data_IF_643072478532
#
_entry.id   IF_643072478532
#
_cell.length_a   1.000
_cell.length_b   1.000
_cell.length_c   1.000
_cell.angle_alpha   90.00
_cell.angle_beta   90.00
_cell.angle_gamma   90.00
#
_symmetry.space_group_name_H-M   'P 1'
#
loop_
_entity.id
_entity.type
_entity.pdbx_description
1 polymer ?
#
# COMPACT_ATOMS: atom_id res chain seq x y z
N UNK A 1 9.81 -3.20 27.44
CA UNK A 1 11.31 -3.32 27.72
C UNK A 1 11.44 -2.16 27.80
N UNK A 2 12.00 -1.19 28.83
CA UNK A 2 12.52 -0.20 28.54
C UNK A 2 13.92 0.36 29.54
N UNK A 3 14.65 0.58 28.26
CA UNK A 3 16.11 0.50 28.45
C UNK A 3 16.15 2.25 28.72
N UNK A 4 17.81 3.21 29.21
CA UNK A 4 17.79 4.00 29.68
C UNK A 4 18.17 5.11 28.80
N UNK A 5 18.30 4.34 27.52
CA UNK A 5 18.37 5.95 25.91
C UNK A 5 17.82 4.83 25.01
N UNK A 6 17.59 5.55 23.56
CA UNK A 6 17.04 5.49 22.78
C UNK A 6 18.36 4.02 22.46
N UNK A 7 19.59 4.37 22.10
CA UNK A 7 20.54 3.54 21.64
C UNK A 7 20.18 2.11 22.44
N UNK A 8 20.17 2.06 23.43
CA UNK A 8 20.66 0.96 24.39
C UNK A 8 18.80 0.26 23.89
N UNK A 9 17.67 1.06 24.04
CA UNK A 9 16.44 0.64 23.42
C UNK A 9 16.61 -0.11 21.96
N UNK A 10 16.85 0.40 21.11
CA UNK A 10 16.95 0.27 19.71
C UNK A 10 17.68 -1.45 19.88
N UNK A 11 19.06 -1.14 20.51
CA UNK A 11 19.52 -2.87 20.33
C UNK A 11 18.74 -3.70 21.38
N UNK A 12 17.75 -3.55 22.28
CA UNK A 12 17.08 -4.22 22.92
C UNK A 12 16.12 -4.85 22.33
N UNK A 13 15.03 -3.86 21.34
CA UNK A 13 14.07 -4.06 20.78
C UNK A 13 14.53 -4.94 19.51
N UNK A 14 15.63 -4.85 18.63
CA UNK A 14 16.18 -6.40 17.96
C UNK A 14 16.38 -7.64 18.02
N UNK A 15 16.54 -7.47 19.74
CA UNK A 15 16.59 -8.72 20.59
C UNK A 15 14.98 -9.13 20.59
N UNK A 16 14.36 -8.93 20.24
CA UNK A 16 12.57 -9.07 20.84
C UNK A 16 12.14 -10.49 19.68
N UNK A 17 11.70 -11.25 20.07
CA UNK A 17 10.81 -12.20 19.38
C UNK A 17 9.91 -10.86 18.50
N UNK A 18 9.97 -12.03 16.59
CA UNK A 18 8.81 -11.38 16.36
C UNK A 18 7.42 -11.30 17.01
N UNK A 19 6.53 -10.22 16.14
CA UNK A 19 5.08 -10.23 16.69
C UNK A 19 4.63 -11.87 15.56
N UNK A 20 3.69 -12.49 16.91
CA UNK A 20 2.68 -13.50 16.50
C UNK A 20 1.34 -12.85 15.40
N UNK A 21 1.29 -13.84 14.46
CA UNK A 21 -0.26 -13.98 13.68
C UNK A 21 -1.10 -13.70 14.66
N UNK A 22 -2.27 -12.70 14.38
CA UNK A 22 -2.93 -13.12 15.42
C UNK A 22 -4.13 -13.63 14.47
N UNK A 23 -5.08 -14.07 15.55
CA UNK A 23 -5.86 -15.38 15.16
C UNK A 23 -7.34 -14.23 14.06
N UNK A 24 -7.20 -12.94 13.86
CA UNK A 24 -7.99 -12.30 13.53
C UNK A 24 -7.40 -12.03 11.52
N UNK A 25 -6.54 -12.15 11.58
CA UNK A 25 -5.49 -12.09 9.66
C UNK A 25 -5.92 -13.46 9.21
N UNK A 26 -6.69 -13.54 8.47
CA UNK A 26 -6.99 -14.74 7.82
C UNK A 26 -5.80 -14.98 6.07
N UNK A 27 -5.72 -13.25 5.64
CA UNK A 27 -5.24 -13.28 4.93
C UNK A 27 -3.60 -13.42 4.92
N UNK A 28 -3.14 -14.62 4.51
CA UNK A 28 -1.38 -15.10 4.49
C UNK A 28 -0.57 -14.05 3.70
N UNK A 29 -0.87 -13.43 2.86
CA UNK A 29 -0.13 -12.63 2.36
C UNK A 29 -0.23 -11.22 3.06
N UNK A 30 -1.25 -10.42 3.40
CA UNK A 30 -1.36 -9.75 4.30
C UNK A 30 -0.47 -9.46 5.54
N UNK A 31 -0.33 -10.68 6.30
CA UNK A 31 0.16 -11.16 7.45
C UNK A 31 1.57 -11.26 7.15
N UNK A 32 1.95 -11.68 5.92
CA UNK A 32 3.66 -11.88 5.71
C UNK A 32 3.93 -10.41 5.14
N UNK A 33 3.55 -9.71 4.47
CA UNK A 33 4.04 -8.02 4.43
C UNK A 33 3.97 -7.48 5.67
N UNK A 34 3.00 -7.18 6.46
CA UNK A 34 2.65 -6.87 7.88
C UNK A 34 4.47 -7.46 9.06
N UNK A 35 4.68 -8.81 8.88
CA UNK A 35 5.50 -9.45 9.50
C UNK A 35 7.32 -8.65 9.03
N UNK A 36 7.03 -8.57 7.87
CA UNK A 36 8.08 -7.75 7.29
C UNK A 36 8.37 -6.77 7.43
N UNK A 37 7.36 -5.42 7.33
CA UNK A 37 6.94 -3.83 7.54
C UNK A 37 7.64 -3.76 9.02
N UNK A 38 7.35 -4.52 10.33
CA UNK A 38 6.96 -4.69 11.48
C UNK A 38 8.31 -5.41 12.09
N UNK A 39 8.97 -5.50 10.97
CA UNK A 39 10.86 -6.50 11.89
C UNK A 39 11.26 -5.29 12.79
N UNK A 40 11.71 -5.74 13.91
CA UNK A 40 12.28 -5.09 15.16
C UNK A 40 13.52 -4.71 14.69
N UNK A 41 14.33 -5.47 13.90
CA UNK A 41 15.62 -5.57 13.39
C UNK A 41 15.73 -4.55 12.26
N UNK A 42 16.28 -3.49 12.10
CA UNK A 42 15.73 -2.29 10.97
C UNK A 42 16.54 -2.58 9.85
N UNK A 43 18.51 -3.24 10.02
CA UNK A 43 18.98 -3.96 9.40
C UNK A 43 17.83 -5.29 8.38
N UNK A 44 16.96 -5.80 8.85
CA UNK A 44 15.83 -6.86 8.23
C UNK A 44 14.69 -6.54 7.70
N UNK A 45 14.07 -5.27 7.89
CA UNK A 45 13.43 -4.60 7.67
C UNK A 45 13.44 -4.16 6.49
N UNK A 46 12.03 -4.71 5.40
CA UNK A 46 11.80 -4.33 4.08
C UNK A 46 12.23 -3.02 4.38
N UNK A 47 12.43 -2.48 2.88
CA UNK A 47 12.47 -1.30 2.01
C UNK A 47 11.33 -1.14 1.73
N UNK A 48 11.02 0.09 1.34
CA UNK A 48 9.80 0.79 0.96
C UNK A 48 9.57 0.19 -0.81
N UNK A 49 10.63 0.15 -1.39
CA UNK A 49 11.03 -0.57 -2.84
C UNK A 49 10.39 -1.85 -3.03
N UNK A 50 10.52 -2.79 -1.62
CA UNK A 50 10.88 -4.06 -1.77
C UNK A 50 9.39 -4.78 -1.47
N UNK A 51 8.85 -3.53 -0.51
CA UNK A 51 7.38 -3.86 -0.10
C UNK A 51 6.08 -3.65 -1.21
N UNK A 52 7.01 -2.46 -2.06
CA UNK A 52 5.79 -2.33 -2.90
C UNK A 52 5.54 -3.58 -4.27
N UNK A 53 6.40 -4.42 -4.22
CA UNK A 53 6.67 -5.55 -5.45
C UNK A 53 6.07 -7.20 -4.37
N UNK A 54 5.48 -6.98 -3.17
CA UNK A 54 5.21 -7.52 -2.15
C UNK A 54 3.86 -8.12 -2.91
N UNK A 55 3.99 -9.51 -2.96
CA UNK A 55 3.01 -10.60 -3.71
C UNK A 55 1.31 -9.81 -2.97
N UNK A 56 1.30 -9.04 -2.00
CA UNK A 56 0.19 -8.84 -1.39
C UNK A 56 -0.62 -7.55 -2.76
N UNK A 57 0.76 -6.72 -2.94
CA UNK A 57 0.13 -5.79 -4.01
C UNK A 57 0.23 -6.41 -5.66
N UNK A 58 1.05 -7.47 -6.15
CA UNK A 58 1.18 -7.33 -7.04
C UNK A 58 0.59 -8.81 -7.38
N UNK A 59 0.52 -10.16 -6.70
CA UNK A 59 -0.28 -11.15 -7.14
C UNK A 59 -1.59 -11.35 -8.39
N UNK A 60 -2.02 -11.87 -8.41
CA UNK A 60 -2.95 -12.12 -9.75
C UNK A 60 -4.36 -11.96 -8.96
N UNK A 61 -4.41 -12.13 -7.61
CA UNK A 61 -5.39 -11.70 -6.71
C UNK A 61 -5.96 -10.56 -6.97
N UNK A 62 -4.44 -9.53 -6.46
CA UNK A 62 -4.28 -8.16 -6.38
C UNK A 62 -4.89 -7.52 -7.74
N UNK A 63 -4.01 -8.07 -8.52
CA UNK A 63 -4.83 -7.30 -9.62
C UNK A 63 -5.94 -7.47 -10.34
N UNK A 64 -6.58 -8.50 -10.05
CA UNK A 64 -8.22 -9.18 -10.30
C UNK A 64 -9.02 -7.96 -9.64
N UNK A 65 -8.69 -7.49 -8.28
CA UNK A 65 -9.50 -6.42 -8.02
C UNK A 65 -9.54 -4.78 -7.89
N UNK A 66 -8.66 -4.78 -8.99
CA UNK A 66 -8.84 -3.30 -9.91
C UNK A 66 -10.07 -3.59 -10.33
N UNK A 67 -11.20 -2.45 -9.93
CA UNK A 67 -12.23 -2.50 -10.82
C UNK A 67 -12.52 -2.27 -12.19
N UNK A 68 -13.23 -2.12 -12.85
CA UNK A 68 -13.67 -1.55 -14.09
C UNK A 68 -13.68 -0.11 -14.35
N UNK A 69 -14.18 0.46 -13.03
CA UNK A 69 -14.54 2.00 -13.01
C UNK A 69 -12.75 2.50 -13.02
N UNK A 70 -12.08 1.68 -11.89
CA UNK A 70 -10.77 2.65 -11.83
C UNK A 70 -9.98 2.35 -13.65
N UNK A 71 -10.09 1.32 -14.27
CA UNK A 71 -10.06 1.17 -15.36
C UNK A 71 -10.33 2.19 -16.43
N UNK A 72 -11.31 2.41 -16.59
CA UNK A 72 -12.23 3.34 -17.18
C UNK A 72 -12.00 5.01 -16.70
N UNK A 73 -11.29 4.98 -15.83
CA UNK A 73 -11.20 6.45 -14.98
C UNK A 73 -9.60 7.05 -15.20
N UNK A 74 -8.82 5.54 -15.76
CA UNK A 74 -7.39 5.58 -16.08
C UNK A 74 -7.46 5.88 -17.43
N UNK A 75 -8.39 5.77 -18.57
CA UNK A 75 -8.36 5.72 -19.56
C UNK A 75 -8.70 7.07 -19.73
N UNK A 76 -9.69 7.71 -19.11
CA UNK A 76 -10.32 9.08 -19.70
C UNK A 76 -9.19 9.80 -19.32
N UNK A 77 -8.14 9.80 -18.10
CA UNK A 77 -7.01 10.55 -17.52
C UNK A 77 -6.71 10.26 -18.98
N UNK A 78 -6.26 9.67 -19.37
CA UNK A 78 -5.27 9.23 -20.63
C UNK A 78 -5.57 9.75 -21.82
N UNK A 79 -7.05 10.24 -22.32
CA UNK A 79 -7.69 10.86 -23.19
C UNK A 79 -7.75 12.49 -22.79
N UNK A 80 -7.64 12.49 -21.53
CA UNK A 80 -7.42 14.34 -20.96
C UNK A 80 -6.37 14.88 -21.39
N UNK A 81 -5.20 13.89 -21.60
CA UNK A 81 -3.78 14.21 -21.64
C UNK A 81 -3.57 14.49 -23.17
N UNK A 82 -4.16 13.66 -23.92
CA UNK A 82 -3.89 13.98 -25.41
C UNK A 82 -4.87 14.99 -26.23
N UNK A 83 -6.01 15.31 -25.42
CA UNK A 83 -6.63 16.71 -25.71
C UNK A 83 -6.46 17.82 -25.07
N UNK A 84 -4.81 17.91 -24.59
CA UNK A 84 -4.05 18.95 -24.05
C UNK A 84 -3.94 19.35 -22.72
N UNK A 85 -4.98 18.72 -22.01
CA UNK A 85 -4.43 18.56 -20.45
C UNK A 85 -3.42 18.29 -19.54
N UNK A 86 -2.06 19.43 -19.13
CA UNK A 86 -1.59 18.85 -18.99
C UNK A 86 -1.17 19.03 -17.52
N UNK A 87 -2.43 18.86 -17.04
CA UNK A 87 -2.21 18.61 -15.17
C UNK A 87 -2.22 17.07 -15.28
N UNK A 88 -2.39 16.62 -15.92
CA UNK A 88 -2.74 14.93 -15.97
C UNK A 88 -1.47 14.45 -15.50
N UNK A 89 -1.08 13.45 -14.84
CA UNK A 89 0.21 12.69 -14.38
C UNK A 89 0.49 11.50 -14.81
N UNK A 90 1.50 10.64 -14.68
CA UNK A 90 1.58 9.05 -14.73
C UNK A 90 0.75 8.44 -13.97
N UNK A 91 0.60 8.91 -12.41
CA UNK A 91 -0.46 8.41 -11.78
C UNK A 91 -1.76 8.11 -12.25
N UNK A 92 -2.07 9.06 -12.47
CA UNK A 92 -3.51 9.69 -12.95
C UNK A 92 -4.17 8.18 -14.26
N UNK A 93 -3.23 8.02 -15.25
CA UNK A 93 -3.29 7.10 -16.57
C UNK A 93 -3.11 5.68 -15.70
N UNK A 94 -2.86 5.26 -14.33
CA UNK A 94 -2.64 3.85 -13.64
C UNK A 94 -3.71 3.46 -12.89
N UNK A 95 -4.47 2.32 -13.45
CA UNK A 95 -6.02 2.21 -12.46
C UNK A 95 -5.56 1.51 -11.37
N UNK A 96 -4.18 1.22 -10.64
CA UNK A 96 -3.76 0.82 -9.59
C UNK A 96 -3.30 1.91 -8.68
N UNK A 97 -3.76 3.09 -8.85
CA UNK A 97 -3.31 4.20 -8.21
C UNK A 97 -4.42 4.85 -7.86
N UNK A 98 -5.47 4.59 -8.64
CA UNK A 98 -7.07 5.25 -8.75
C UNK A 98 -7.63 4.28 -7.27
N UNK A 99 -8.02 5.14 -6.45
CA UNK A 99 -8.53 4.98 -5.04
C UNK A 99 -9.95 4.52 -4.91
N UNK A 100 -10.43 3.57 -5.43
CA UNK A 100 -12.00 2.91 -5.31
C UNK A 100 -12.57 3.67 -4.14
N UNK A 101 -12.49 3.83 -2.75
CA UNK A 101 -13.12 4.19 -1.55
C UNK A 101 -13.30 5.80 -1.39
N UNK A 102 -12.35 6.76 -1.89
CA UNK A 102 -12.53 7.66 -1.83
C UNK A 102 -13.72 8.86 -2.72
N UNK A 103 -13.51 7.80 -3.84
CA UNK A 103 -14.38 8.34 -4.96
C UNK A 103 -15.83 7.94 -4.71
N UNK A 104 -16.65 7.32 -3.48
CA UNK A 104 -17.79 7.03 -3.33
C UNK A 104 -17.71 8.25 -2.01
N UNK A 105 -17.01 8.93 -1.74
CA UNK A 105 -17.76 10.18 -0.68
C UNK A 105 -17.42 11.28 -1.37
N UNK A 106 -16.43 11.52 -2.42
CA UNK A 106 -16.25 12.96 -3.29
C UNK A 106 -17.32 12.90 -4.66
N UNK A 107 -17.85 11.91 -5.06
CA UNK A 107 -19.04 12.36 -5.88
C UNK A 107 -20.25 12.31 -5.17
N UNK A 108 -20.53 11.88 -3.56
CA UNK A 108 -21.86 12.46 -2.82
C UNK A 108 -21.62 13.78 -2.78
N UNK A 109 -20.44 14.68 -2.47
CA UNK A 109 -20.43 15.81 -2.20
C UNK A 109 -19.94 16.91 -3.34
N UNK A 110 -20.24 16.74 -4.33
CA UNK A 110 -20.17 17.16 -5.92
C UNK A 110 -21.45 17.49 -6.51
N UNK A 111 -22.53 16.61 -5.83
CA UNK A 111 -23.88 16.56 -6.01
C UNK A 111 -24.84 17.81 -5.51
N UNK A 112 -24.02 18.75 -5.20
CA UNK A 112 -24.72 19.68 -4.44
C UNK A 112 -24.71 21.19 -4.99
#
# INVERSE_FOLDING_TARGET
VNERNFKEQGMKITQLKCIKKPSEIKDNLLWDLFSRLLEFDPDKRITASEALQHPYFTSPEALSDISKEQQDLASLAAVAELEGDSSITEFDKDPTFIIHKLNKILISEKNY
#
